data_IF_961414319922
#
_entry.id   IF_961414319922
#
_cell.length_a   1.000
_cell.length_b   1.000
_cell.length_c   1.000
_cell.angle_alpha   90.00
_cell.angle_beta   90.00
_cell.angle_gamma   90.00
#
_symmetry.space_group_name_H-M   'P 1'
#
loop_
_entity.id
_entity.type
_entity.pdbx_description
1 polymer ?
#
# COMPACT_ATOMS: atom_id res chain seq x y z
N UNK A 1 19.16 -6.95 -7.17
CA UNK A 1 17.44 -7.21 -6.65
C UNK A 1 16.38 -7.14 -7.91
N UNK A 2 15.66 -8.10 -7.00
CA UNK A 2 14.18 -8.80 -7.63
C UNK A 2 12.91 -8.04 -7.20
N UNK A 3 11.97 -8.21 -8.07
CA UNK A 3 10.72 -7.79 -7.91
C UNK A 3 10.10 -9.14 -6.73
N UNK A 4 8.64 -9.08 -6.03
CA UNK A 4 8.31 -10.48 -5.48
C UNK A 4 7.68 -10.83 -6.45
N UNK A 5 6.98 -9.80 -7.56
CA UNK A 5 6.75 -11.14 -8.71
C UNK A 5 7.36 -11.40 -9.60
N UNK A 6 8.48 -11.01 -9.80
CA UNK A 6 9.70 -12.14 -10.63
C UNK A 6 9.94 -13.29 -10.46
N UNK A 7 9.96 -12.98 -8.72
CA UNK A 7 10.26 -14.27 -8.19
C UNK A 7 9.16 -15.28 -7.53
N UNK A 8 7.73 -14.98 -7.76
CA UNK A 8 6.54 -15.92 -8.00
C UNK A 8 6.77 -16.47 -9.20
N UNK A 9 6.98 -15.70 -10.22
CA UNK A 9 6.90 -16.35 -11.69
C UNK A 9 7.92 -16.95 -12.10
N UNK A 10 8.91 -17.00 -11.69
CA UNK A 10 10.22 -17.89 -11.85
C UNK A 10 11.15 -17.99 -10.65
N UNK A 11 11.31 -18.42 -9.22
CA UNK A 11 12.06 -18.09 -8.32
C UNK A 11 13.32 -19.16 -8.73
N UNK A 12 13.39 -19.87 -9.71
CA UNK A 12 14.55 -20.63 -9.72
C UNK A 12 15.66 -19.58 -10.80
N UNK A 13 15.20 -19.22 -11.66
CA UNK A 13 15.89 -18.06 -12.58
C UNK A 13 16.79 -16.56 -11.57
N UNK A 14 15.87 -16.74 -10.29
CA UNK A 14 15.83 -15.49 -9.24
C UNK A 14 17.30 -16.10 -8.62
N UNK A 15 16.81 -17.37 -8.35
CA UNK A 15 18.10 -17.55 -7.37
C UNK A 15 19.53 -18.21 -8.08
N UNK A 16 19.26 -18.83 -9.05
CA UNK A 16 20.64 -18.59 -10.19
C UNK A 16 21.67 -17.39 -10.35
N UNK A 17 20.86 -16.22 -10.42
CA UNK A 17 21.70 -15.16 -9.49
C UNK A 17 22.06 -14.76 -8.73
N UNK A 18 22.08 -16.00 -7.83
CA UNK A 18 23.07 -15.23 -5.99
C UNK A 18 23.71 -16.03 -6.08
N UNK A 19 24.61 -15.40 -5.88
CA UNK A 19 26.45 -16.07 -5.94
C UNK A 19 26.45 -16.53 -4.19
N UNK A 20 26.93 -17.26 -3.99
CA UNK A 20 27.26 -18.40 -2.93
C UNK A 20 28.17 -17.46 -1.67
N UNK A 21 27.53 -17.29 -0.75
CA UNK A 21 27.21 -15.96 0.60
C UNK A 21 27.13 -14.98 0.09
N UNK A 22 26.52 -14.46 -0.84
CA UNK A 22 25.33 -13.31 -1.61
C UNK A 22 23.86 -13.79 -1.20
N UNK A 23 23.39 -12.34 -0.89
CA UNK A 23 21.56 -12.43 -0.61
C UNK A 23 21.45 -11.26 -1.62
N UNK A 24 20.24 -11.73 -2.26
CA UNK A 24 19.14 -10.69 -3.40
C UNK A 24 17.76 -10.54 -1.88
N UNK A 25 17.59 -9.23 -1.89
CA UNK A 25 16.32 -8.78 -1.55
C UNK A 25 14.86 -8.45 -3.07
N UNK A 26 14.02 -9.53 -2.37
CA UNK A 26 12.87 -8.87 -2.93
C UNK A 26 12.25 -7.73 -2.29
N UNK A 27 11.53 -6.98 -3.71
CA UNK A 27 10.97 -5.75 -3.33
C UNK A 27 9.23 -6.07 -3.53
N UNK A 28 8.94 -5.25 -3.01
CA UNK A 28 7.43 -4.58 -3.55
C UNK A 28 7.16 -3.18 -3.35
N UNK A 29 6.60 -2.67 -4.17
CA UNK A 29 6.01 -0.92 -4.79
C UNK A 29 4.71 -0.70 -4.05
N UNK A 30 4.55 0.04 -2.94
CA UNK A 30 3.39 0.60 -2.15
C UNK A 30 3.25 2.10 -2.11
N UNK A 31 2.27 3.19 -2.88
CA UNK A 31 2.30 4.48 -2.77
C UNK A 31 3.87 5.32 -2.71
N UNK A 32 4.02 4.28 -4.54
CA UNK A 32 5.43 5.24 -5.00
C UNK A 32 6.97 4.95 -4.13
N UNK A 33 6.73 4.21 -3.31
CA UNK A 33 7.53 3.50 -2.34
C UNK A 33 8.14 2.22 -2.64
N UNK A 34 9.31 1.78 -2.86
CA UNK A 34 9.71 0.26 -3.13
C UNK A 34 10.24 0.33 -1.49
N UNK A 35 10.26 -1.50 -1.19
CA UNK A 35 10.43 -1.75 0.21
C UNK A 35 10.70 -3.24 0.12
N UNK A 36 11.92 -3.40 0.38
CA UNK A 36 12.48 -4.63 0.92
C UNK A 36 11.88 -5.71 1.76
N UNK A 37 10.97 -5.95 1.26
CA UNK A 37 10.52 -7.06 2.18
C UNK A 37 10.84 -8.58 2.21
N UNK A 38 11.28 -8.97 1.39
CA UNK A 38 11.74 -10.78 1.69
C UNK A 38 13.35 -10.48 0.91
N UNK A 39 14.06 -11.49 1.97
CA UNK A 39 15.44 -11.65 1.16
C UNK A 39 15.79 -13.18 0.90
N UNK A 40 16.27 -13.32 0.44
CA UNK A 40 16.88 -14.75 -0.68
C UNK A 40 18.38 -14.72 -0.65
N UNK A 41 18.85 -15.73 -0.52
CA UNK A 41 20.37 -16.14 -0.18
C UNK A 41 20.77 -17.74 -0.42
N UNK A 42 21.92 -18.43 -0.59
CA UNK A 42 22.40 -19.87 -0.51
C UNK A 42 22.25 -19.93 1.14
N UNK A 43 21.72 -21.46 1.01
CA UNK A 43 21.63 -21.96 2.97
C UNK A 43 23.64 -21.66 3.01
N UNK A 44 23.94 -21.00 3.97
CA UNK A 44 25.09 -21.17 4.99
C UNK A 44 24.90 -21.86 6.15
N UNK A 45 25.85 -23.11 6.50
CA UNK A 45 25.03 -23.83 7.56
C UNK A 45 25.85 -23.47 8.98
N UNK A 46 26.66 -22.35 8.61
CA UNK A 46 27.53 -21.36 10.11
C UNK A 46 26.47 -20.79 10.58
N UNK A 47 25.96 -20.03 9.41
CA UNK A 47 25.05 -18.84 9.95
C UNK A 47 23.11 -19.28 10.21
N UNK A 48 22.74 -20.61 9.25
CA UNK A 48 21.79 -20.71 9.08
C UNK A 48 20.81 -22.14 10.08
N UNK A 49 22.01 -22.83 10.15
CA UNK A 49 22.09 -24.23 10.83
C UNK A 49 21.44 -24.05 12.03
N UNK A 50 21.23 -23.02 13.07
CA UNK A 50 20.67 -23.02 14.58
C UNK A 50 19.27 -22.16 14.13
N UNK A 51 19.02 -21.96 12.63
CA UNK A 51 17.74 -21.04 12.82
C UNK A 51 16.84 -21.76 12.88
N UNK A 52 15.60 -21.13 13.76
CA UNK A 52 13.75 -21.81 14.07
C UNK A 52 13.53 -21.22 11.99
N UNK A 53 13.65 -22.07 11.11
CA UNK A 53 13.41 -21.82 10.49
C UNK A 53 12.18 -23.03 9.75
N UNK A 54 11.26 -23.15 8.83
CA UNK A 54 10.55 -24.07 8.12
C UNK A 54 11.18 -24.53 7.10
N UNK A 55 11.21 -26.07 7.05
CA UNK A 55 11.86 -26.89 6.08
C UNK A 55 11.05 -27.10 4.67
N UNK A 56 11.17 -27.28 3.86
CA UNK A 56 10.11 -27.35 1.83
C UNK A 56 10.94 -28.05 1.30
N UNK A 57 10.23 -28.89 0.97
CA UNK A 57 11.50 -29.75 -0.61
C UNK A 57 10.94 -29.02 -1.81
N UNK A 58 12.09 -28.85 -2.65
CA UNK A 58 11.50 -27.77 -3.89
C UNK A 58 10.53 -27.72 -4.57
N UNK A 59 10.30 -29.51 -4.78
CA UNK A 59 9.12 -29.49 -5.42
C UNK A 59 7.77 -29.41 -5.31
N UNK A 60 7.55 -28.94 -3.40
CA UNK A 60 6.53 -28.78 -2.96
C UNK A 60 6.56 -27.01 -2.96
N UNK A 61 7.90 -26.56 -2.77
CA UNK A 61 8.06 -24.93 -2.83
C UNK A 61 7.35 -24.46 -4.31
N UNK A 62 8.02 -25.09 -5.36
CA UNK A 62 7.48 -24.50 -6.60
C UNK A 62 5.98 -24.60 -7.37
N UNK A 63 5.24 -25.66 -6.28
CA UNK A 63 3.96 -25.96 -6.50
C UNK A 63 3.25 -24.60 -5.54
N UNK A 64 3.86 -23.80 -5.34
CA UNK A 64 3.01 -22.85 -4.04
C UNK A 64 3.64 -21.58 -3.63
N UNK A 65 4.71 -21.38 -4.27
CA UNK A 65 5.70 -19.98 -4.24
C UNK A 65 5.01 -19.06 -3.61
N UNK A 66 4.17 -18.43 -4.00
CA UNK A 66 2.98 -17.41 -3.90
C UNK A 66 2.80 -17.55 -2.25
N UNK A 67 2.00 -18.41 -2.08
CA UNK A 67 1.88 -19.35 -0.62
C UNK A 67 3.13 -19.22 0.09
N UNK A 68 4.01 -19.91 -0.04
CA UNK A 68 5.31 -19.41 0.78
C UNK A 68 5.75 -18.18 1.14
N UNK A 69 5.90 -17.57 0.02
CA UNK A 69 6.39 -16.41 -0.04
C UNK A 69 5.43 -15.67 1.14
N UNK A 70 4.26 -14.89 0.94
CA UNK A 70 3.15 -14.47 1.93
C UNK A 70 3.52 -15.23 3.13
N UNK A 71 3.43 -16.17 3.72
CA UNK A 71 3.47 -17.03 4.75
C UNK A 71 5.01 -16.68 5.83
N UNK A 72 5.84 -16.44 4.59
CA UNK A 72 7.66 -15.94 4.96
C UNK A 72 7.48 -14.34 5.56
N UNK A 73 6.98 -13.43 4.53
CA UNK A 73 6.65 -12.55 5.17
C UNK A 73 5.52 -11.99 6.22
N UNK A 74 4.11 -12.80 6.26
CA UNK A 74 3.61 -12.22 7.28
C UNK A 74 3.77 -12.88 8.89
N UNK A 75 4.37 -14.36 8.84
CA UNK A 75 5.08 -14.73 9.81
C UNK A 75 6.33 -14.53 10.03
N UNK A 76 6.88 -13.87 9.23
CA UNK A 76 8.42 -13.35 9.62
C UNK A 76 9.22 -14.66 10.19
N UNK A 77 8.85 -16.05 9.80
CA UNK A 77 9.74 -17.25 10.11
C UNK A 77 10.11 -17.51 9.02
N UNK A 78 11.69 -17.69 8.90
CA UNK A 78 12.23 -18.22 7.65
C UNK A 78 12.14 -19.23 7.28
N UNK A 79 12.49 -19.70 5.77
CA UNK A 79 11.74 -20.94 5.19
C UNK A 79 13.45 -21.71 4.55
N UNK A 80 13.54 -22.75 5.09
CA UNK A 80 14.77 -23.31 4.17
C UNK A 80 14.31 -24.65 2.95
N UNK A 81 14.53 -23.92 1.84
CA UNK A 81 14.06 -24.91 0.81
C UNK A 81 15.06 -25.95 0.33
N UNK A 82 15.17 -26.96 0.58
CA UNK A 82 15.92 -28.04 0.23
C UNK A 82 15.71 -28.84 -1.21
N UNK A 83 16.55 -29.54 -1.66
CA UNK A 83 17.09 -30.38 -2.75
C UNK A 83 17.70 -31.49 -2.68
N UNK A 84 16.37 -32.87 -2.91
CA UNK A 84 16.94 -34.05 -2.32
C UNK A 84 17.24 -34.00 -1.01
N UNK A 85 16.22 -33.54 0.16
CA UNK A 85 17.46 -33.55 1.08
C UNK A 85 17.76 -32.27 1.91
N UNK A 86 18.37 -32.31 1.23
CA UNK A 86 19.42 -31.21 1.67
C UNK A 86 18.78 -29.53 1.25
N UNK A 87 19.59 -28.80 2.23
CA UNK A 87 19.41 -27.43 2.30
C UNK A 87 19.93 -26.71 1.53
N UNK A 88 19.44 -25.53 0.70
CA UNK A 88 20.35 -25.18 -0.48
C UNK A 88 20.00 -24.08 -0.34
N UNK A 89 18.69 -23.24 -0.18
CA UNK A 89 18.30 -21.52 -0.39
C UNK A 89 17.69 -21.60 0.83
N UNK A 90 17.72 -20.02 1.53
CA UNK A 90 16.85 -19.65 2.38
C UNK A 90 16.41 -18.80 2.05
N UNK A 91 14.97 -18.46 2.43
CA UNK A 91 14.03 -17.22 2.26
C UNK A 91 13.84 -16.55 3.32
N UNK A 92 13.87 -15.50 3.49
CA UNK A 92 14.00 -14.87 4.67
C UNK A 92 12.80 -13.54 4.68
N UNK A 93 12.31 -13.24 6.06
CA UNK A 93 11.63 -11.43 5.58
C UNK A 93 12.88 -10.36 5.59
N UNK A 94 12.35 -9.73 4.81
CA UNK A 94 13.84 -8.26 4.40
C UNK A 94 12.95 -7.63 5.46
N UNK A 95 14.35 -6.71 5.57
CA UNK A 95 14.57 -5.57 6.89
C UNK A 95 13.30 -4.63 6.85
N UNK A 96 12.75 -4.45 5.71
CA UNK A 96 11.43 -3.95 5.61
C UNK A 96 10.12 -4.21 5.53
N UNK A 97 9.61 -5.62 5.97
CA UNK A 97 8.51 -6.40 5.77
C UNK A 97 7.50 -5.64 6.86
N UNK A 98 7.81 -5.30 8.18
CA UNK A 98 6.57 -4.79 9.07
C UNK A 98 6.50 -3.55 8.46
N UNK A 99 7.03 -2.53 7.83
CA UNK A 99 7.19 -1.56 7.18
C UNK A 99 5.76 -1.39 6.04
N UNK A 100 6.37 -2.26 4.96
CA UNK A 100 5.31 -2.55 4.14
C UNK A 100 4.31 -2.97 4.70
N UNK A 101 3.94 -3.90 5.49
CA UNK A 101 2.32 -4.70 6.27
C UNK A 101 2.28 -3.26 6.68
N UNK A 102 2.83 -2.12 7.22
CA UNK A 102 1.82 -0.84 8.08
C UNK A 102 1.47 -0.13 7.29
N UNK A 103 1.91 -0.08 5.98
CA UNK A 103 1.83 0.88 4.76
C UNK A 103 0.53 0.63 4.44
N UNK A 104 0.81 -0.89 4.04
CA UNK A 104 -0.37 -1.66 3.25
C UNK A 104 -2.04 -1.29 4.02
N UNK A 105 -1.41 -1.97 5.20
CA UNK A 105 -2.94 -1.62 6.20
C UNK A 105 -3.29 0.29 7.04
N UNK A 106 -2.53 0.92 6.37
CA UNK A 106 -2.83 2.47 6.43
C UNK A 106 -2.03 2.93 7.66
N UNK A 107 -1.79 1.85 8.47
CA UNK A 107 -0.99 2.71 10.48
C UNK A 107 0.47 2.78 9.95
N UNK A 108 0.03 2.86 11.39
CA UNK A 108 1.93 3.40 12.20
C UNK A 108 2.56 2.16 12.20
N UNK A 109 3.94 2.19 12.40
CA UNK A 109 4.70 0.50 12.81
C UNK A 109 4.17 0.28 14.10
N UNK A 110 4.24 1.25 14.85
CA UNK A 110 3.89 0.78 16.33
C UNK A 110 2.26 0.53 16.64
N UNK A 111 1.53 0.92 15.76
CA UNK A 111 0.10 0.24 16.01
C UNK A 111 0.14 -1.00 15.72
N UNK A 112 0.41 -0.98 14.81
CA UNK A 112 0.72 -2.61 14.09
C UNK A 112 0.93 -3.93 14.96
N UNK A 113 2.13 -3.34 15.57
CA UNK A 113 3.23 -4.04 16.42
C UNK A 113 2.17 -3.90 17.74
N UNK A 114 1.34 -2.99 18.30
CA UNK A 114 0.24 -3.02 19.15
C UNK A 114 -0.70 -3.87 18.76
N UNK A 115 -1.43 -4.14 17.68
CA UNK A 115 -2.38 -4.37 17.43
C UNK A 115 -2.40 -6.04 17.20
N UNK A 116 -1.35 -6.34 16.69
CA UNK A 116 -0.76 -8.12 16.49
C UNK A 116 -0.62 -8.63 18.20
N UNK A 117 0.15 -8.01 19.01
CA UNK A 117 0.55 -8.20 20.52
C UNK A 117 -1.19 -8.72 20.80
N UNK A 118 -2.16 -7.40 20.29
CA UNK A 118 -3.38 -8.15 21.16
C UNK A 118 -4.38 -8.57 19.83
N UNK A 119 -3.59 -9.55 19.31
CA UNK A 119 -4.59 -9.73 18.31
C UNK A 119 -5.79 -9.23 17.84
N UNK A 120 -5.61 -7.71 17.42
CA UNK A 120 -7.28 -6.92 17.29
C UNK A 120 -6.46 -6.06 15.92
N UNK A 121 -6.05 -6.78 15.03
CA UNK A 121 -5.45 -5.79 13.66
C UNK A 121 -6.48 -5.79 13.08
N UNK A 122 -7.24 -6.54 12.83
CA UNK A 122 -8.63 -5.98 12.32
C UNK A 122 -9.66 -5.03 12.82
N UNK A 123 -9.59 -4.83 13.93
CA UNK A 123 -10.50 -4.27 14.76
C UNK A 123 -9.94 -2.68 14.62
N UNK A 124 -8.85 -2.50 14.46
CA UNK A 124 -7.55 -1.43 14.80
C UNK A 124 -7.78 -0.90 13.24
N UNK A 125 -7.98 -1.59 12.62
CA UNK A 125 -7.75 -0.95 10.59
C UNK A 125 -9.25 -0.68 10.12
N UNK A 126 -9.88 -1.35 10.61
CA UNK A 126 -11.95 -0.86 10.62
C UNK A 126 -12.07 0.43 10.80
N UNK A 127 -11.63 0.82 12.56
CA UNK A 127 -11.58 1.48 13.02
C UNK A 127 -11.47 2.98 12.21
N UNK A 128 -9.82 2.43 12.00
CA UNK A 128 -9.48 3.53 11.42
C UNK A 128 -9.90 4.12 10.13
N UNK A 129 -10.35 3.21 9.11
CA UNK A 129 -10.96 3.48 7.76
C UNK A 129 -12.41 3.70 8.72
N UNK A 130 -13.54 3.51 9.05
CA UNK A 130 -14.43 4.61 9.22
C UNK A 130 -14.35 5.63 9.73
N UNK A 131 -13.04 5.81 10.81
CA UNK A 131 -12.43 7.10 11.17
C UNK A 131 -12.55 8.03 9.99
N UNK A 132 -11.74 7.83 8.85
CA UNK A 132 -11.31 7.95 7.80
C UNK A 132 -12.42 8.57 6.70
N UNK A 133 -13.13 7.96 6.75
CA UNK A 133 -14.43 7.89 5.90
C UNK A 133 -15.08 9.27 6.08
N UNK A 134 -15.23 9.05 7.79
CA UNK A 134 -16.37 9.97 8.22
C UNK A 134 -15.34 11.80 8.29
N UNK A 135 -13.93 11.67 8.58
CA UNK A 135 -13.86 13.02 8.37
C UNK A 135 -13.70 13.25 6.86
N UNK A 136 -13.43 12.24 5.85
CA UNK A 136 -13.67 12.97 4.59
C UNK A 136 -14.73 13.57 4.20
N UNK A 137 -16.01 12.28 4.47
CA UNK A 137 -17.40 12.88 4.57
C UNK A 137 -17.59 14.32 4.80
N UNK A 138 -17.17 14.76 5.97
CA UNK A 138 -17.22 15.84 7.25
C UNK A 138 -16.76 17.08 5.93
N UNK A 139 -15.48 16.67 5.43
CA UNK A 139 -14.68 17.86 4.30
C UNK A 139 -15.68 18.34 3.28
N UNK A 140 -16.43 17.11 2.82
CA UNK A 140 -16.93 17.16 1.42
C UNK A 140 -18.28 17.76 1.49
N UNK A 141 -18.82 17.75 2.89
CA UNK A 141 -19.95 18.34 3.17
C UNK A 141 -20.03 20.33 3.23
N UNK A 142 -18.76 20.21 4.08
CA UNK A 142 -18.36 21.77 3.94
C UNK A 142 -18.08 22.40 2.68
N UNK A 143 -17.05 21.68 1.78
CA UNK A 143 -16.70 22.08 0.38
C UNK A 143 -18.08 22.25 -0.37
N UNK A 144 -19.31 20.67 -0.12
CA UNK A 144 -20.33 20.91 -0.98
C UNK A 144 -21.19 22.50 -0.65
N UNK A 145 -21.22 22.95 0.97
CA UNK A 145 -21.83 23.94 1.04
C UNK A 145 -20.94 25.33 1.16
N UNK A 146 -19.98 24.95 1.01
CA UNK A 146 -19.31 26.85 0.16
C UNK A 146 -19.35 26.63 -1.12
N UNK A 147 -20.00 25.73 -2.40
CA UNK A 147 -19.98 26.02 -3.38
C UNK A 147 -21.38 25.84 -3.47
N UNK A 148 -22.70 25.44 -2.82
CA UNK A 148 -23.40 26.08 -2.81
C UNK A 148 -24.46 27.57 -2.27
N UNK A 149 -23.23 27.80 -1.56
CA UNK A 149 -23.22 29.71 -1.38
C UNK A 149 -22.54 30.28 -2.46
N UNK A 150 -21.74 30.03 -2.89
CA UNK A 150 -21.06 30.72 -4.16
C UNK A 150 -22.18 30.70 -5.61
N UNK A 151 -23.03 29.72 -5.40
CA UNK A 151 -23.94 29.78 -6.35
C UNK A 151 -24.99 30.29 -6.62
N UNK A 152 -25.61 30.58 -4.99
CA UNK A 152 -26.40 31.47 -4.52
C UNK A 152 -25.95 32.72 -4.49
N UNK A 153 -24.84 33.27 -4.68
CA UNK A 153 -24.09 34.97 -4.47
C UNK A 153 -24.27 34.99 -5.67
N UNK A 154 -23.84 34.18 -7.18
CA UNK A 154 -23.84 34.25 -8.19
C UNK A 154 -24.86 34.43 -8.82
N UNK A 155 -26.48 33.64 -8.51
CA UNK A 155 -27.43 34.12 -9.14
C UNK A 155 -28.32 35.48 -8.29
N UNK A 156 -27.91 35.83 -7.25
CA UNK A 156 -28.13 37.23 -7.20
C UNK A 156 -27.54 38.20 -7.66
N UNK A 157 -25.66 37.89 -8.07
CA UNK A 157 -25.61 38.76 -8.95
C UNK A 157 -26.03 38.94 -9.90
N UNK A 158 -26.14 38.05 -10.64
CA UNK A 158 -26.82 37.88 -12.06
C UNK A 158 -28.04 38.43 -12.39
N UNK A 159 -29.11 38.16 -10.62
CA UNK A 159 -30.54 38.87 -10.53
C UNK A 159 -30.22 40.52 -10.72
N UNK A 160 -28.93 40.78 -10.29
CA UNK A 160 -28.87 42.66 -9.98
C UNK A 160 -28.18 43.12 -11.11
N UNK A 161 -27.72 42.28 -11.82
CA UNK A 161 -27.15 43.31 -12.72
C UNK A 161 -27.98 42.94 -14.17
N UNK A 162 -28.72 41.99 -14.32
CA UNK A 162 -29.94 41.87 -15.23
C UNK A 162 -30.73 43.17 -14.84
N UNK A 163 -31.25 43.41 -13.57
CA UNK A 163 -32.19 44.67 -13.17
C UNK A 163 -31.41 46.17 -13.81
N UNK A 164 -30.13 45.90 -13.43
CA UNK A 164 -29.47 47.08 -14.07
C UNK A 164 -29.58 47.62 -15.56
N UNK A 165 -29.19 46.28 -16.20
CA UNK A 165 -29.69 45.97 -17.65
C UNK A 165 -30.81 46.82 -18.18
N UNK A 166 -31.43 46.15 -17.52
CA UNK A 166 -33.16 45.96 -17.90
C UNK A 166 -33.33 48.18 -17.52
N UNK A 167 -33.09 48.62 -16.67
CA UNK A 167 -33.24 50.08 -16.38
C UNK A 167 -32.34 50.69 -17.28
N UNK A 168 -31.14 50.82 -17.45
CA UNK A 168 -30.34 51.26 -18.64
C UNK A 168 -30.97 51.02 -20.02
N UNK A 169 -31.43 50.06 -20.27
CA UNK A 169 -32.63 50.03 -21.54
C UNK A 169 -33.81 50.81 -21.93
N UNK A 170 -34.55 50.93 -20.27
CA UNK A 170 -35.19 51.54 -20.82
C UNK A 170 -34.78 53.45 -20.83
N UNK A 171 -33.75 53.80 -19.84
CA UNK A 171 -33.33 54.89 -19.65
C UNK A 171 -32.56 55.46 -21.46
N UNK A 172 -31.69 54.91 -22.25
CA UNK A 172 -31.86 54.91 -23.24
C UNK A 172 -33.11 54.74 -24.27
N UNK A 173 -34.01 54.05 -23.84
CA UNK A 173 -35.27 54.58 -24.69
C UNK A 173 -36.00 55.51 -24.92
N UNK A 174 -35.48 56.39 -23.76
CA UNK A 174 -36.76 57.74 -23.28
C UNK A 174 -35.27 58.55 -23.83
N UNK A 175 -34.39 58.85 -23.86
CA UNK A 175 -33.23 59.72 -24.79
C UNK A 175 -33.00 59.35 -25.69
N UNK A 176 -33.45 58.14 -26.36
CA UNK A 176 -32.96 58.03 -28.06
C UNK A 176 -34.58 58.06 -28.66
N UNK A 177 -35.24 58.58 -28.46
CA UNK A 177 -36.75 59.18 -29.17
C UNK A 177 -36.71 60.59 -29.62
N UNK A 178 -36.53 60.74 -30.60
CA UNK A 178 -36.25 62.17 -31.63
C UNK A 178 -37.21 62.59 -30.89
#
# INVERSE_FOLDING_TARGET
MSTVRAWIDDWQAVLAGVEEGAYTFLTATHDDRDYRILMVSAFDRDIDGDKRAVTTPAKIFDRKVAYFTHRVRDTTIPRVITVRGEPKWVLEPGPECQDYAAAVEGISLRDLEGAVRRSTLGRTVARRLRRGEKRRRAILEIEKESLEERLRDAHEEIASLSGHLRHVERELAVYGAP
#
